data_IF_970581527763
#
_entry.id   IF_970581527763
#
_cell.length_a   1.000
_cell.length_b   1.000
_cell.length_c   1.000
_cell.angle_alpha   90.00
_cell.angle_beta   90.00
_cell.angle_gamma   90.00
#
_symmetry.space_group_name_H-M   'P 1'
#
loop_
_entity.id
_entity.type
_entity.pdbx_description
1 polymer ?
#
# COMPACT_ATOMS: atom_id res chain seq x y z
N UNK A 1 -26.58 -7.70 24.41
CA UNK A 1 -25.51 -8.21 24.18
C UNK A 1 -25.25 -6.47 23.36
N UNK A 2 -23.67 -5.92 24.52
CA UNK A 2 -23.72 -4.32 24.23
C UNK A 2 -22.71 -4.23 23.32
N UNK A 3 -22.85 -3.73 21.76
CA UNK A 3 -22.23 -3.41 20.80
C UNK A 3 -20.74 -3.21 21.97
N UNK A 4 -19.94 -2.94 21.55
CA UNK A 4 -18.51 -1.95 22.20
C UNK A 4 -18.02 -1.10 21.40
N UNK A 5 -19.14 0.05 21.40
CA UNK A 5 -18.86 1.24 20.58
C UNK A 5 -16.89 1.43 20.79
N UNK A 6 -16.38 1.33 20.59
CA UNK A 6 -14.69 1.11 20.44
C UNK A 6 -14.43 2.31 19.71
N UNK A 7 -13.87 3.41 19.99
CA UNK A 7 -12.94 4.21 19.01
C UNK A 7 -12.02 3.41 18.47
N UNK A 8 -11.85 3.91 17.13
CA UNK A 8 -11.33 2.86 16.21
C UNK A 8 -9.79 3.13 16.46
N UNK A 9 -9.26 4.65 17.32
CA UNK A 9 -7.84 4.73 18.13
C UNK A 9 -8.10 3.92 19.00
N UNK A 10 -8.49 3.75 19.71
CA UNK A 10 -8.28 3.06 21.36
C UNK A 10 -8.26 2.11 20.60
N UNK A 11 -9.00 1.40 19.70
CA UNK A 11 -8.89 0.04 19.31
C UNK A 11 -7.11 -0.28 18.81
N UNK A 12 -6.71 1.00 17.96
CA UNK A 12 -5.34 0.73 17.45
C UNK A 12 -4.26 1.02 18.57
N UNK A 13 -4.26 1.99 19.51
CA UNK A 13 -3.59 2.06 20.58
C UNK A 13 -3.37 0.81 21.89
N UNK A 14 -4.46 0.16 21.65
CA UNK A 14 -4.30 -0.43 22.47
C UNK A 14 -4.04 -2.10 21.44
N UNK A 15 -3.75 -1.93 20.31
CA UNK A 15 -3.30 -3.13 19.64
C UNK A 15 -1.65 -2.89 19.30
N UNK A 16 -1.37 -1.04 19.37
CA UNK A 16 0.11 -0.49 19.65
C UNK A 16 1.11 -1.42 20.73
N UNK A 17 0.47 -1.30 21.60
CA UNK A 17 0.61 -1.70 23.15
C UNK A 17 0.64 -3.62 23.28
N UNK A 18 0.84 -4.05 22.68
CA UNK A 18 0.83 -5.40 22.44
C UNK A 18 1.92 -5.89 21.40
N UNK A 19 2.06 -5.15 20.56
CA UNK A 19 2.76 -5.52 19.83
C UNK A 19 4.91 -4.90 20.09
N UNK A 20 5.64 -5.79 19.91
CA UNK A 20 6.78 -5.49 19.59
C UNK A 20 7.21 -4.09 19.16
N UNK A 21 8.09 -2.92 19.87
CA UNK A 21 8.31 -1.83 19.70
C UNK A 21 9.73 -1.02 19.45
N UNK A 22 10.77 -1.40 18.76
CA UNK A 22 11.93 -0.45 18.48
C UNK A 22 11.87 0.35 18.00
N UNK A 23 12.31 2.11 18.96
CA UNK A 23 13.05 2.90 18.37
C UNK A 23 11.46 3.60 17.69
N UNK A 24 10.46 3.64 18.05
CA UNK A 24 9.47 4.33 17.25
C UNK A 24 8.55 3.34 16.15
N UNK A 25 8.99 2.07 16.02
CA UNK A 25 8.41 1.15 14.91
C UNK A 25 8.07 -0.30 15.75
N UNK A 26 6.94 -0.58 15.17
CA UNK A 26 6.25 -1.81 15.59
C UNK A 26 6.18 -2.80 14.81
N UNK A 27 6.61 -3.79 15.33
CA UNK A 27 6.87 -5.20 14.34
C UNK A 27 5.17 -5.29 14.06
N UNK A 28 4.60 -6.18 13.06
CA UNK A 28 3.34 -6.44 12.78
C UNK A 28 3.29 -7.11 11.39
N UNK A 29 3.28 -8.45 11.74
CA UNK A 29 3.29 -9.86 10.76
C UNK A 29 4.71 -10.11 9.96
N UNK A 30 5.78 -9.58 10.67
CA UNK A 30 6.95 -10.19 10.67
C UNK A 30 8.32 -9.01 9.70
N UNK A 31 7.18 -7.84 10.07
CA UNK A 31 7.88 -5.99 9.43
C UNK A 31 7.64 -5.35 10.34
N UNK A 32 8.88 -4.55 10.51
CA UNK A 32 8.98 -3.04 10.72
C UNK A 32 8.18 -2.14 10.69
N UNK A 33 7.23 -1.10 11.35
CA UNK A 33 6.51 -0.12 10.56
C UNK A 33 6.47 0.90 11.03
N UNK A 34 6.85 2.48 11.02
CA UNK A 34 6.24 3.04 11.97
C UNK A 34 5.01 3.72 12.35
N UNK A 35 4.63 3.83 13.06
CA UNK A 35 3.09 3.87 13.79
C UNK A 35 2.17 4.41 12.81
N UNK A 36 2.43 5.57 12.01
CA UNK A 36 1.54 6.46 11.30
C UNK A 36 1.55 5.83 10.13
N UNK A 37 2.07 4.84 9.81
CA UNK A 37 2.07 3.89 8.37
C UNK A 37 1.18 2.63 8.80
N UNK A 38 1.76 1.94 10.18
CA UNK A 38 0.98 0.78 10.70
C UNK A 38 -0.30 1.04 10.57
N UNK A 39 -0.83 1.64 11.11
CA UNK A 39 -2.82 2.33 11.34
C UNK A 39 -3.33 2.52 9.81
N UNK A 40 -2.43 3.10 8.73
CA UNK A 40 -3.22 2.71 6.91
C UNK A 40 -2.91 1.68 6.47
N UNK A 41 -1.98 0.04 7.17
CA UNK A 41 -1.83 -0.82 6.79
C UNK A 41 -3.10 -1.80 7.45
N UNK A 42 -3.44 -1.72 8.56
CA UNK A 42 -4.66 -1.97 9.40
C UNK A 42 -5.96 -1.33 8.65
N UNK A 43 -5.98 -0.65 8.70
CA UNK A 43 -7.30 0.16 8.17
C UNK A 43 -7.62 -0.81 5.99
N UNK A 44 -6.84 -0.80 5.62
CA UNK A 44 -6.19 -0.86 3.77
C UNK A 44 -6.72 -2.80 4.23
N UNK A 45 -5.58 -3.08 4.99
CA UNK A 45 -6.18 -4.85 5.41
C UNK A 45 -7.68 -5.24 5.43
N UNK A 46 -8.82 -3.96 6.31
CA UNK A 46 -9.69 -3.94 6.51
C UNK A 46 -10.85 -4.11 5.79
N UNK A 47 -10.58 -2.63 5.14
CA UNK A 47 -11.48 -1.59 4.11
C UNK A 47 -11.34 -1.92 2.80
N UNK A 48 -10.24 -2.36 2.18
CA UNK A 48 -9.40 -2.35 0.67
C UNK A 48 -10.30 -3.22 -0.02
N UNK A 49 -11.37 -3.08 -1.13
CA UNK A 49 -11.29 -3.94 -1.82
C UNK A 49 -11.08 -4.37 -2.91
N UNK A 50 -9.80 -5.11 -3.65
CA UNK A 50 -9.60 -5.01 -4.58
C UNK A 50 -10.42 -5.31 -5.92
N UNK A 51 -10.40 -4.83 -7.48
CA UNK A 51 -11.57 -5.03 -8.73
C UNK A 51 -9.95 -5.76 -9.34
N UNK A 52 -10.98 -6.46 -10.43
CA UNK A 52 -9.89 -6.88 -11.25
C UNK A 52 -9.41 -6.39 -12.41
N UNK A 53 -9.97 -4.86 -12.25
CA UNK A 53 -9.04 -3.60 -13.06
C UNK A 53 -8.00 -3.17 -12.43
N UNK A 54 -7.85 -3.17 -10.87
CA UNK A 54 -6.84 -2.78 -10.30
C UNK A 54 -5.27 -2.79 -11.01
N UNK A 55 -4.46 -1.96 -10.53
CA UNK A 55 -3.20 -2.56 -10.97
C UNK A 55 -2.12 -2.32 -9.78
N UNK A 56 -1.39 -2.70 -8.76
CA UNK A 56 -1.31 -2.89 -7.90
C UNK A 56 0.46 -2.41 -7.86
N UNK A 57 1.23 -1.75 -7.69
CA UNK A 57 2.60 -1.69 -7.42
C UNK A 57 2.91 -1.95 -6.73
N UNK A 58 3.68 -2.74 -6.09
CA UNK A 58 4.43 -3.07 -5.13
C UNK A 58 5.82 -2.76 -5.41
N UNK A 59 6.61 -2.30 -4.10
CA UNK A 59 8.03 -2.16 -3.94
C UNK A 59 8.39 -1.53 -2.68
N UNK A 60 9.77 -1.93 -2.32
CA UNK A 60 10.88 -1.52 -1.30
C UNK A 60 10.68 0.15 -1.15
N UNK A 61 10.13 0.80 0.30
CA UNK A 61 10.63 1.83 -0.05
C UNK A 61 11.88 2.59 -0.58
N UNK A 62 11.85 3.57 -1.28
CA UNK A 62 13.36 4.23 -1.93
C UNK A 62 13.88 3.49 -3.55
N UNK A 63 12.79 2.50 -3.84
CA UNK A 63 13.35 1.76 -4.82
C UNK A 63 12.99 2.33 -6.25
N UNK A 64 13.00 4.27 -6.53
CA UNK A 64 12.36 4.40 -7.24
C UNK A 64 10.85 4.23 -7.80
N UNK A 65 10.25 4.02 -6.84
CA UNK A 65 8.35 4.08 -7.44
C UNK A 65 8.42 5.43 -8.25
N UNK A 66 9.00 6.42 -7.69
CA UNK A 66 8.67 7.73 -8.58
C UNK A 66 9.03 7.56 -10.44
N UNK A 67 9.79 7.22 -10.25
CA UNK A 67 10.29 6.99 -12.67
C UNK A 67 9.00 6.36 -12.60
N UNK A 68 9.25 4.88 -12.29
CA UNK A 68 7.91 4.20 -12.97
C UNK A 68 6.59 4.94 -12.73
N UNK A 69 6.22 5.48 -11.52
CA UNK A 69 5.07 6.43 -11.87
C UNK A 69 4.88 7.33 -13.07
N UNK A 70 6.19 7.91 -13.19
CA UNK A 70 6.19 9.05 -14.11
C UNK A 70 5.96 8.35 -15.30
N UNK A 71 6.95 6.91 -15.61
CA UNK A 71 6.75 6.55 -17.10
C UNK A 71 5.12 5.63 -17.49
N UNK A 72 4.62 5.11 -16.37
CA UNK A 72 3.49 4.46 -16.33
C UNK A 72 1.86 5.56 -16.72
N UNK A 73 2.81 7.28 -17.06
CA UNK A 73 1.85 8.14 -17.12
C UNK A 73 2.57 8.93 -18.60
N UNK A 74 1.86 9.07 -19.36
CA UNK A 74 2.59 9.71 -21.04
C UNK A 74 2.50 10.86 -20.02
N UNK A 75 3.78 11.32 -21.11
CA UNK A 75 3.92 12.82 -20.59
C UNK A 75 3.52 14.02 -20.96
N UNK A 76 2.12 14.04 -21.04
CA UNK A 76 1.05 15.24 -21.88
C UNK A 76 0.35 16.14 -20.20
N UNK A 77 0.52 15.17 -19.01
CA UNK A 77 -0.33 15.64 -17.97
C UNK A 77 0.47 16.19 -16.73
N UNK A 78 0.70 17.68 -16.98
CA UNK A 78 1.55 18.85 -15.68
C UNK A 78 0.92 18.53 -14.31
N UNK A 79 1.32 17.16 -13.99
CA UNK A 79 1.01 17.30 -12.20
C UNK A 79 1.90 16.06 -11.43
N UNK A 80 2.15 16.69 -10.33
CA UNK A 80 3.08 16.25 -9.35
C UNK A 80 2.85 14.42 -9.52
N UNK A 81 4.12 13.82 -9.50
CA UNK A 81 4.51 12.30 -9.67
C UNK A 81 4.31 11.99 -8.74
N UNK A 82 3.54 12.66 -6.91
CA UNK A 82 3.43 11.49 -6.01
C UNK A 82 1.87 11.85 -6.00
N UNK A 83 1.27 12.68 -7.17
CA UNK A 83 -0.13 12.83 -7.04
C UNK A 83 -0.76 12.20 -7.48
N UNK A 84 0.00 11.32 -8.35
CA UNK A 84 -0.47 10.84 -9.89
C UNK A 84 -1.05 9.18 -9.64
N UNK A 85 -0.22 8.42 -8.86
CA UNK A 85 -0.77 7.19 -8.28
C UNK A 85 -0.76 7.13 -6.87
N UNK A 86 -1.47 6.85 -6.00
CA UNK A 86 -1.99 6.80 -4.51
C UNK A 86 -1.41 5.52 -3.91
N UNK A 87 -0.61 6.26 -2.80
CA UNK A 87 -0.20 4.90 -2.11
C UNK A 87 -1.78 4.49 -0.81
N UNK A 88 -1.29 3.04 -1.01
CA UNK A 88 -2.76 2.32 0.11
C UNK A 88 -2.55 3.04 0.95
N UNK A 89 -1.41 2.68 1.71
CA UNK A 89 -1.41 3.09 3.28
C UNK A 89 -1.03 4.15 3.79
N UNK A 90 -1.33 5.14 2.96
CA UNK A 90 -1.11 6.76 3.15
C UNK A 90 -2.66 7.30 2.77
N UNK A 91 -2.08 7.94 1.01
CA UNK A 91 -3.65 8.50 0.64
C UNK A 91 -4.98 7.61 0.47
N UNK A 92 -4.81 6.59 0.46
CA UNK A 92 -6.07 6.10 0.60
C UNK A 92 -6.87 5.58 1.95
N UNK A 93 -5.97 5.78 2.88
CA UNK A 93 -6.37 5.68 4.47
C UNK A 93 -7.06 7.12 4.56
N UNK A 94 -6.38 8.16 4.09
CA UNK A 94 -6.55 9.87 4.10
C UNK A 94 -7.76 9.89 3.42
N UNK A 95 -8.10 9.08 2.20
CA UNK A 95 -9.15 9.70 1.63
C UNK A 95 -9.94 8.45 0.91
N UNK A 96 -10.76 7.63 1.62
CA UNK A 96 -11.21 6.32 1.26
C UNK A 96 -11.87 6.67 -0.36
N UNK A 97 -12.57 7.73 -0.70
CA UNK A 97 -13.28 8.26 -1.92
C UNK A 97 -12.50 8.48 -2.77
N UNK A 98 -10.99 8.33 -2.71
CA UNK A 98 -10.54 8.56 -4.02
C UNK A 98 -10.65 7.86 -5.27
N UNK A 99 -11.46 6.34 -5.05
CA UNK A 99 -11.84 5.93 -5.88
C UNK A 99 -13.18 5.91 -6.93
N UNK A 100 -12.68 6.50 -8.07
CA UNK A 100 -14.41 6.53 -8.79
C UNK A 100 -14.48 5.11 -9.58
N UNK A 101 -15.18 4.45 -9.15
CA UNK A 101 -15.87 2.44 -9.16
C UNK A 101 -15.91 3.03 -10.73
N UNK A 102 -15.71 3.43 -11.96
CA UNK A 102 -15.52 3.11 -13.16
C UNK A 102 -14.32 3.21 -14.12
N UNK A 103 -13.18 3.57 -13.42
CA UNK A 103 -11.61 3.39 -14.07
C UNK A 103 -10.55 2.45 -13.22
N UNK A 104 -9.83 2.19 -14.02
CA UNK A 104 -8.80 1.51 -14.17
C UNK A 104 -7.53 2.26 -12.82
N UNK A 105 -7.41 1.68 -11.53
CA UNK A 105 -6.71 2.31 -10.78
C UNK A 105 -5.21 1.65 -10.38
N UNK A 106 -4.82 2.92 -10.95
CA UNK A 106 -3.15 2.35 -10.42
C UNK A 106 -2.78 2.49 -9.16
N UNK A 107 -2.53 1.39 -8.30
CA UNK A 107 -1.99 1.73 -7.19
C UNK A 107 -1.05 1.11 -6.38
N UNK A 108 -0.32 2.28 -5.71
CA UNK A 108 1.19 2.14 -5.13
C UNK A 108 0.76 1.32 -3.27
N UNK A 109 1.73 0.20 -3.26
CA UNK A 109 1.78 0.28 -1.87
C UNK A 109 3.48 -0.31 -1.47
N UNK A 110 3.77 0.09 -0.29
CA UNK A 110 5.17 -0.96 0.39
C UNK A 110 4.64 -1.55 1.52
N UNK A 111 3.45 -2.30 1.52
CA UNK A 111 3.04 -3.25 1.83
C UNK A 111 3.82 -4.80 1.32
N UNK A 112 4.41 -5.38 1.81
CA UNK A 112 4.93 -7.08 1.78
C UNK A 112 4.19 -7.71 1.55
N UNK A 113 3.78 -8.87 0.59
CA UNK A 113 2.85 -9.57 -0.07
C UNK A 113 1.86 -10.23 0.76
N UNK A 114 2.84 -10.66 1.95
CA UNK A 114 2.26 -11.38 2.98
C UNK A 114 1.14 -10.53 3.93
N UNK A 115 1.77 -8.98 3.94
CA UNK A 115 0.92 -8.11 4.61
C UNK A 115 -0.77 -7.66 3.54
N UNK A 116 -0.34 -7.96 2.09
CA UNK A 116 -1.22 -7.14 1.34
C UNK A 116 -3.11 -7.78 1.82
N UNK A 117 -3.75 -7.32 1.50
CA UNK A 117 -5.08 -7.23 1.41
C UNK A 117 -5.62 -8.69 0.99
N UNK A 118 -6.43 -9.56 1.56
CA UNK A 118 -6.89 -10.44 1.39
C UNK A 118 -7.41 -10.80 -0.41
N UNK A 119 -8.13 -9.61 -0.76
CA UNK A 119 -8.84 -9.44 -1.55
C UNK A 119 -8.04 -9.19 -2.69
N UNK A 120 -7.03 -8.50 -3.05
CA UNK A 120 -5.83 -7.95 -3.80
C UNK A 120 -5.61 -10.01 -4.47
N UNK A 121 -5.60 -10.63 -3.33
CA UNK A 121 -5.23 -12.46 -4.13
C UNK A 121 -6.12 -12.75 -4.77
N UNK A 122 -7.75 -12.61 -4.30
CA UNK A 122 -9.04 -13.04 -4.85
C UNK A 122 -9.17 -12.47 -5.87
N UNK A 123 -9.09 -11.14 -6.17
CA UNK A 123 -9.69 -10.41 -6.96
C UNK A 123 -9.56 -10.39 -8.50
N UNK A 124 -8.09 -11.24 -8.56
CA UNK A 124 -7.42 -11.35 -9.85
C UNK A 124 -6.96 -10.35 -10.38
N UNK A 125 -6.84 -8.76 -9.47
CA UNK A 125 -6.11 -8.22 -9.80
C UNK A 125 -4.46 -8.01 -10.45
N UNK A 126 -4.02 -7.20 -10.77
CA UNK A 126 -2.45 -7.51 -11.56
C UNK A 126 -1.51 -6.91 -10.10
N UNK A 127 -0.36 -7.45 -9.95
CA UNK A 127 0.15 -7.01 -8.99
C UNK A 127 1.73 -6.50 -9.87
N UNK A 128 2.00 -5.75 -9.71
CA UNK A 128 3.49 -5.42 -10.26
C UNK A 128 4.55 -5.12 -8.98
N UNK A 129 5.51 -6.16 -8.73
CA UNK A 129 6.82 -6.48 -7.72
C UNK A 129 7.78 -5.45 -8.53
N UNK A 130 8.10 -4.70 -7.31
CA UNK A 130 9.29 -3.76 -8.15
C UNK A 130 10.34 -3.79 -7.14
N UNK A 131 11.42 -4.33 -7.49
CA UNK A 131 12.84 -4.45 -6.77
C UNK A 131 14.51 -3.69 -7.17
N UNK A 132 15.23 -3.39 -6.72
CA UNK A 132 16.69 -2.46 -7.13
C UNK A 132 17.68 -3.52 -7.10
N UNK A 133 18.52 -4.13 -7.97
CA UNK A 133 19.34 -4.85 -7.67
C UNK A 133 20.44 -4.46 -7.51
N UNK A 134 21.02 -4.49 -6.45
CA UNK A 134 22.82 -3.26 -6.01
C UNK A 134 23.92 -3.77 -6.53
N UNK A 135 23.77 -4.43 -7.80
CA UNK A 135 25.46 -4.71 -8.59
C UNK A 135 25.38 -3.84 -9.93
N UNK A 136 24.34 -3.23 -10.60
CA UNK A 136 24.68 -2.13 -11.80
C UNK A 136 23.14 -1.56 -12.03
N UNK A 137 23.30 -0.10 -12.17
CA UNK A 137 21.89 0.92 -11.73
C UNK A 137 21.06 0.12 -13.12
N UNK A 138 19.83 0.02 -12.21
CA UNK A 138 18.70 -0.08 -13.33
C UNK A 138 18.39 -1.56 -13.94
N UNK A 139 17.83 -2.77 -12.84
CA UNK A 139 17.16 -3.53 -13.53
C UNK A 139 15.87 -3.67 -12.42
N UNK A 140 14.57 -3.31 -12.71
CA UNK A 140 13.53 -3.44 -12.49
C UNK A 140 13.02 -4.81 -12.82
N UNK A 141 13.22 -5.53 -12.01
CA UNK A 141 12.46 -7.11 -12.46
C UNK A 141 10.99 -6.68 -12.19
N UNK A 142 10.13 -7.13 -13.28
CA UNK A 142 8.94 -7.62 -12.94
C UNK A 142 8.38 -8.69 -12.78
N UNK A 143 7.93 -8.60 -11.73
CA UNK A 143 7.36 -9.84 -11.30
C UNK A 143 5.76 -9.60 -11.04
N UNK A 144 5.08 -10.08 -12.09
CA UNK A 144 3.58 -10.18 -12.53
C UNK A 144 2.99 -11.23 -11.84
N UNK A 145 2.65 -10.93 -10.40
CA UNK A 145 1.47 -12.12 -10.12
C UNK A 145 0.14 -12.08 -10.68
N UNK A 146 -0.73 -13.28 -10.68
CA UNK A 146 -1.64 -13.02 -10.92
C UNK A 146 -2.67 -13.52 -10.25
#
# INVERSE_FOLDING_TARGET
>A
MSFSNENPYQKFTDLLSTLPNMNDLYQYQGFWYPCYILEGVLQVQQQFQALPTDIIITGWPKTGNTWLKALLKNPLLNHLPHALIPFLEIDFFKNPNMRDSHQHSILSTHMPYTSLPKTIASSGCKIIYIYLSGTKGYICFFMAFR
#
